data_IF_931204101256
#
_entry.id   IF_931204101256
#
_cell.length_a   1.000
_cell.length_b   1.000
_cell.length_c   1.000
_cell.angle_alpha   90.00
_cell.angle_beta   90.00
_cell.angle_gamma   90.00
#
_symmetry.space_group_name_H-M   'P 1'
#
loop_
_entity.id
_entity.type
_entity.pdbx_description
1 polymer ?
#
# COMPACT_ATOMS: atom_id res chain seq x y z
N UNK A 1 -19.26 9.94 3.08
CA UNK A 1 -18.04 10.05 4.15
C UNK A 1 -17.28 8.70 4.95
N UNK A 2 -16.61 8.21 3.82
CA UNK A 2 -15.36 7.13 3.71
C UNK A 2 -14.30 8.19 4.54
N UNK A 3 -13.90 7.27 5.47
CA UNK A 3 -12.71 7.84 6.48
C UNK A 3 -11.92 8.33 5.47
N UNK A 4 -10.38 9.25 5.88
CA UNK A 4 -9.94 9.95 5.09
C UNK A 4 -8.47 8.54 5.55
N UNK A 5 -7.96 8.05 4.90
CA UNK A 5 -7.00 6.63 5.42
C UNK A 5 -5.79 7.35 4.36
N UNK A 6 -5.27 8.33 4.05
CA UNK A 6 -4.60 9.11 4.01
C UNK A 6 -3.95 9.17 4.84
N UNK A 7 -2.71 8.66 5.48
CA UNK A 7 -1.95 8.71 6.65
C UNK A 7 -0.33 8.79 6.69
N UNK A 8 0.65 9.21 7.55
CA UNK A 8 2.00 8.95 7.48
C UNK A 8 2.15 7.17 7.56
N UNK A 9 1.48 6.63 7.72
CA UNK A 9 1.58 4.90 7.92
C UNK A 9 1.69 4.65 6.59
N UNK A 10 2.58 3.39 6.93
CA UNK A 10 2.86 2.57 5.41
C UNK A 10 1.65 1.19 5.59
N UNK A 11 1.09 1.17 4.46
CA UNK A 11 -0.16 0.23 4.12
C UNK A 11 0.07 -0.76 4.47
N UNK A 12 1.76 -1.45 3.97
CA UNK A 12 1.89 -2.90 4.27
C UNK A 12 1.59 -3.16 6.15
N UNK A 13 1.57 -2.49 6.89
CA UNK A 13 1.28 -3.09 8.24
C UNK A 13 0.36 -2.17 9.22
N UNK A 14 -0.49 -1.31 8.30
CA UNK A 14 -1.77 -0.68 8.62
C UNK A 14 -2.77 -1.42 9.25
N UNK A 15 -2.91 -1.26 10.27
CA UNK A 15 -4.30 -2.31 10.73
C UNK A 15 -5.48 -1.13 11.95
N UNK A 16 -6.90 -0.58 11.63
CA UNK A 16 -7.52 -1.43 10.37
C UNK A 16 -7.04 -0.98 9.21
N UNK A 17 -6.97 -1.72 7.94
CA UNK A 17 -6.91 -1.19 6.86
C UNK A 17 -7.36 -0.72 5.99
N UNK A 18 -9.09 -0.91 6.16
CA UNK A 18 -9.78 -0.29 5.41
C UNK A 18 -11.10 -0.18 6.26
N UNK A 19 -12.22 0.11 6.97
CA UNK A 19 -13.51 0.20 7.27
C UNK A 19 -14.40 0.82 6.35
N UNK A 20 -15.81 0.16 6.58
CA UNK A 20 -16.55 -0.15 4.80
C UNK A 20 -17.48 0.98 5.50
N UNK A 21 -18.04 1.49 6.90
CA UNK A 21 -18.69 1.95 7.26
C UNK A 21 -20.09 1.37 7.16
N UNK A 22 -20.37 0.22 6.26
CA UNK A 22 -21.81 -0.21 5.72
C UNK A 22 -21.90 0.13 4.69
N UNK A 23 -20.97 0.36 3.93
CA UNK A 23 -20.91 0.59 2.50
C UNK A 23 -19.93 -0.38 1.73
N UNK A 24 -19.41 -1.37 2.39
CA UNK A 24 -18.49 -2.29 1.45
C UNK A 24 -18.41 -3.51 2.93
N UNK A 25 -17.09 -4.28 2.63
CA UNK A 25 -16.65 -5.01 3.81
C UNK A 25 -15.56 -4.19 4.59
N UNK A 26 -15.32 -4.52 5.61
CA UNK A 26 -14.13 -3.93 6.20
C UNK A 26 -12.95 -4.66 6.39
N UNK A 27 -11.88 -4.17 5.91
CA UNK A 27 -10.28 -5.12 5.55
C UNK A 27 -10.00 -4.69 7.45
N UNK A 28 -9.52 -5.89 7.76
CA UNK A 28 -8.21 -5.51 9.14
C UNK A 28 -6.95 -5.62 8.75
N UNK A 29 -6.74 -6.08 7.65
CA UNK A 29 -4.92 -6.26 7.18
C UNK A 29 -4.83 -5.70 5.27
N UNK A 30 -3.89 -5.03 5.10
CA UNK A 30 -3.47 -4.51 3.98
C UNK A 30 -2.75 -5.72 3.03
N UNK A 31 -1.70 -5.31 2.40
CA UNK A 31 -1.41 -6.35 1.53
C UNK A 31 -0.16 -7.37 1.86
N UNK A 32 0.18 -6.72 3.37
CA UNK A 32 1.31 -7.35 4.12
C UNK A 32 0.74 -8.61 5.00
N UNK A 33 -0.96 -8.08 5.60
CA UNK A 33 -1.31 -9.34 6.64
C UNK A 33 -0.90 -8.61 7.89
N UNK A 34 0.43 -8.10 8.19
CA UNK A 34 1.04 -8.19 9.24
C UNK A 34 1.80 -9.22 9.38
N UNK A 35 2.57 -9.75 8.27
CA UNK A 35 3.47 -10.99 8.24
C UNK A 35 4.88 -10.45 8.62
N UNK A 36 5.34 -11.01 9.38
CA UNK A 36 6.84 -11.04 9.79
C UNK A 36 8.18 -11.19 8.35
N UNK A 37 8.89 -10.09 7.68
CA UNK A 37 9.70 -10.35 6.50
C UNK A 37 9.29 -9.55 5.50
N UNK A 38 8.07 -8.82 5.77
CA UNK A 38 7.30 -8.25 4.70
C UNK A 38 6.45 -9.03 3.62
N UNK A 39 6.38 -8.23 2.10
CA UNK A 39 5.19 -8.36 1.47
C UNK A 39 5.96 -8.52 -0.36
N UNK A 40 5.69 -10.05 -0.79
CA UNK A 40 6.77 -10.78 -2.23
C UNK A 40 5.84 -9.29 -3.50
N UNK A 41 6.41 -8.44 -4.17
CA UNK A 41 6.28 -7.61 -5.17
C UNK A 41 7.12 -8.10 -6.51
N UNK A 42 6.22 -8.24 -7.18
CA UNK A 42 6.43 -8.14 -8.86
C UNK A 42 6.54 -6.79 -9.38
N UNK A 43 8.12 -6.51 -10.13
CA UNK A 43 8.24 -5.26 -10.40
C UNK A 43 8.35 -5.61 -12.19
N UNK A 44 7.85 -4.29 -12.81
CA UNK A 44 7.67 -3.89 -14.51
C UNK A 44 8.83 -4.70 -15.08
N UNK A 45 10.48 -5.11 -14.65
CA UNK A 45 11.47 -5.92 -15.05
C UNK A 45 11.20 -7.28 -15.11
N UNK A 46 10.21 -7.88 -14.55
CA UNK A 46 10.15 -9.74 -14.14
C UNK A 46 11.01 -9.58 -12.67
N UNK A 47 11.55 -8.64 -11.99
CA UNK A 47 11.61 -8.59 -10.70
C UNK A 47 10.67 -9.77 -9.33
N UNK A 48 11.16 -10.42 -8.97
CA UNK A 48 10.25 -10.88 -7.88
C UNK A 48 11.07 -9.84 -6.44
N UNK A 49 10.64 -9.11 -5.72
CA UNK A 49 11.67 -8.96 -4.38
C UNK A 49 10.99 -9.12 -3.25
N UNK A 50 11.12 -8.65 -2.05
CA UNK A 50 9.94 -8.25 -0.78
C UNK A 50 10.71 -7.43 -0.25
N UNK A 51 9.54 -6.65 0.23
CA UNK A 51 10.22 -5.27 0.60
C UNK A 51 9.29 -5.35 2.07
N UNK A 52 10.14 -5.01 3.12
CA UNK A 52 10.28 -4.85 4.17
C UNK A 52 9.18 -3.67 4.34
N UNK A 53 8.54 -3.68 5.60
CA UNK A 53 7.31 -3.20 6.39
C UNK A 53 8.08 -1.82 6.37
N UNK A 54 9.03 -2.02 6.59
CA UNK A 54 9.81 -0.78 7.37
C UNK A 54 10.30 0.37 6.33
N UNK A 55 9.42 0.25 5.01
CA UNK A 55 10.19 1.07 4.26
C UNK A 55 9.39 1.92 4.16
N UNK A 56 9.51 3.48 3.47
CA UNK A 56 8.86 4.86 4.09
C UNK A 56 7.89 5.01 3.36
N UNK A 57 6.51 5.34 3.72
CA UNK A 57 5.19 5.40 3.23
C UNK A 57 4.80 5.62 2.10
N UNK A 58 5.47 6.91 1.46
CA UNK A 58 5.36 7.72 0.65
C UNK A 58 6.26 7.12 -0.16
N UNK A 59 7.49 6.16 -0.24
CA UNK A 59 7.95 5.37 -1.18
C UNK A 59 7.08 3.97 -1.52
N UNK A 60 6.82 3.69 -0.67
CA UNK A 60 5.99 2.49 -1.30
C UNK A 60 4.37 2.59 -1.45
N UNK A 61 3.68 3.84 -1.44
CA UNK A 61 2.57 4.86 -2.04
C UNK A 61 3.00 4.51 -3.89
N UNK A 62 4.05 5.91 -3.58
CA UNK A 62 4.46 5.66 -5.28
C UNK A 62 5.07 4.39 -5.65
N UNK A 63 5.62 3.36 -5.35
CA UNK A 63 5.55 2.43 -6.02
C UNK A 63 4.28 1.41 -6.55
N UNK A 64 3.11 1.33 -5.48
CA UNK A 64 2.17 0.72 -5.83
C UNK A 64 1.06 1.94 -6.98
N UNK A 65 1.48 3.14 -6.65
CA UNK A 65 0.16 3.69 -7.83
C UNK A 65 0.47 3.78 -8.83
N UNK A 66 -0.20 3.01 -9.67
CA UNK A 66 -0.40 3.76 -10.84
C UNK A 66 -0.21 4.74 -11.88
N UNK A 67 1.14 4.92 -12.11
CA UNK A 67 1.19 6.26 -12.99
C UNK A 67 0.46 7.65 -12.41
N UNK A 68 1.39 8.30 -11.01
CA UNK A 68 -0.07 9.82 -10.40
C UNK A 68 -0.29 10.15 -11.22
N UNK A 69 0.05 10.37 -12.50
CA UNK A 69 -0.86 11.79 -13.48
C UNK A 69 0.52 12.60 -13.66
N UNK A 70 1.99 12.08 -13.37
CA UNK A 70 2.86 12.65 -13.44
C UNK A 70 3.40 13.23 -15.22
N UNK A 71 3.26 14.61 -15.43
CA UNK A 71 3.54 14.79 -16.45
C UNK A 71 4.65 14.56 -17.01
N UNK A 72 4.51 13.91 -18.03
CA UNK A 72 5.97 13.38 -19.07
C UNK A 72 6.25 14.21 -19.86
N UNK A 73 7.21 15.35 -19.56
CA UNK A 73 7.92 15.94 -20.83
C UNK A 73 8.38 15.27 -21.74
N UNK A 74 7.45 15.45 -23.06
CA UNK A 74 8.26 15.30 -24.45
C UNK A 74 9.60 15.13 -24.50
#
# INVERSE_FOLDING_TARGET
>A
NAPDYAGPENSLNYSPYYVANGQGVDAQFGPSSQHVGGVAHLFADGSARTISPTIAAAVYDALVTRAGGEAIDP
#
